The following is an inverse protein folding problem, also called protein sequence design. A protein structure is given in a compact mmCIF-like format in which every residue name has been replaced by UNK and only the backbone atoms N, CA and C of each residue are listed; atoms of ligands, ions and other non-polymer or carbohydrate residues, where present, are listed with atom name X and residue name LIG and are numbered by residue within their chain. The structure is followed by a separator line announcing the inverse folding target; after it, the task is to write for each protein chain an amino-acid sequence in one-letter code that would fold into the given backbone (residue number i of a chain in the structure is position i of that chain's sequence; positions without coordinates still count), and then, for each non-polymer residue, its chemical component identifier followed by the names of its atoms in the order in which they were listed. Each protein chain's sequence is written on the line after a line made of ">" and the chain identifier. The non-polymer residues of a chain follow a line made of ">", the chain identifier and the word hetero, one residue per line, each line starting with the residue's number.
data_IF_699464262226
#
_entry.id   IF_699464262226
#
_cell.length_a   1.000
_cell.length_b   1.000
_cell.length_c   1.000
_cell.angle_alpha   90.00
_cell.angle_beta   90.00
_cell.angle_gamma   90.00
#
_symmetry.space_group_name_H-M   'P 1'
#
loop_
_entity.id
_entity.type
_entity.pdbx_description
1 polymer ?
#
# COMPACT_ATOMS: atom_id res chain seq x y z
N UNK A 1 19.54 -8.93 21.24
CA UNK A 1 20.14 -8.59 19.83
C UNK A 1 19.31 -8.42 18.47
N UNK A 2 18.12 -9.32 18.21
CA UNK A 2 17.15 -8.68 16.79
C UNK A 2 16.76 -7.45 17.03
N UNK A 3 16.14 -7.06 18.04
CA UNK A 3 15.69 -6.06 18.06
C UNK A 3 16.67 -4.53 17.94
N UNK A 4 17.86 -4.77 18.30
CA UNK A 4 18.76 -3.60 17.89
C UNK A 4 18.80 -3.48 16.98
N UNK A 5 19.37 -4.40 16.21
CA UNK A 5 19.37 -4.58 14.88
C UNK A 5 18.51 -3.89 13.90
N UNK A 6 17.14 -4.41 14.49
CA UNK A 6 15.67 -3.72 13.41
C UNK A 6 16.02 -2.24 13.89
N UNK A 7 16.21 -1.87 15.15
CA UNK A 7 16.33 -0.67 15.39
C UNK A 7 17.00 0.62 15.13
N UNK A 8 18.52 0.00 14.16
CA UNK A 8 19.62 -0.21 13.11
C UNK A 8 18.93 0.81 11.93
N UNK A 9 18.67 -0.07 11.88
CA UNK A 9 18.25 -0.67 9.87
C UNK A 9 16.93 0.54 10.02
N UNK A 10 15.93 0.41 10.20
CA UNK A 10 14.77 1.83 11.05
C UNK A 10 15.43 2.87 11.15
N UNK A 11 15.93 3.39 12.00
CA UNK A 11 16.79 4.40 12.76
C UNK A 11 17.35 5.39 10.97
N UNK A 12 18.27 4.51 10.27
CA UNK A 12 19.29 4.57 9.15
C UNK A 12 17.95 5.02 8.08
N UNK A 13 17.03 4.26 7.83
CA UNK A 13 15.98 4.42 6.82
C UNK A 13 15.31 6.06 7.33
N UNK A 14 14.85 6.16 8.60
CA UNK A 14 14.15 7.58 9.22
C UNK A 14 15.23 8.86 9.06
N UNK A 15 16.81 8.57 9.49
CA UNK A 15 17.91 9.45 9.23
C UNK A 15 17.68 9.91 7.46
N UNK A 16 17.93 9.13 6.18
CA UNK A 16 17.92 9.36 5.06
C UNK A 16 16.29 10.45 4.60
N UNK A 17 15.59 10.07 5.51
CA UNK A 17 13.96 10.88 5.17
C UNK A 17 13.93 12.27 5.98
N UNK A 18 14.82 12.70 7.08
CA UNK A 18 14.49 13.50 7.80
C UNK A 18 14.19 14.79 6.90
N UNK A 19 14.58 15.32 5.90
CA UNK A 19 14.24 16.31 5.17
C UNK A 19 12.73 16.74 4.92
N UNK A 20 12.39 15.40 4.72
CA UNK A 20 10.71 15.24 4.70
C UNK A 20 9.85 15.32 6.17
N UNK A 21 10.79 14.63 6.96
CA UNK A 21 10.19 15.01 8.36
C UNK A 21 9.80 17.04 8.77
N UNK A 22 11.37 17.29 8.27
CA UNK A 22 11.55 18.53 8.71
C UNK A 22 10.44 19.42 7.72
N UNK A 23 10.35 19.27 6.27
CA UNK A 23 9.24 20.08 5.41
C UNK A 23 7.57 19.41 6.08
N UNK A 24 7.50 18.43 6.52
CA UNK A 24 6.25 18.63 7.35
C UNK A 24 5.81 19.21 7.96
N UNK A 25 6.45 19.37 8.88
CA UNK A 25 6.72 19.86 10.36
C UNK A 25 6.51 21.61 9.78
N UNK A 26 7.42 22.09 9.14
CA UNK A 26 7.45 23.37 8.89
C UNK A 26 7.02 23.69 7.32
N UNK A 27 5.56 22.93 7.07
CA UNK A 27 4.90 23.47 6.12
C UNK A 27 4.29 25.11 5.92
N UNK A 28 4.41 25.46 4.55
CA UNK A 28 3.89 26.28 4.74
C UNK A 28 2.79 26.39 3.18
N UNK A 29 1.82 27.58 3.90
CA UNK A 29 0.48 27.63 2.83
C UNK A 29 1.15 27.98 1.29
N UNK A 30 1.15 27.43 0.22
CA UNK A 30 1.16 28.33 -1.05
C UNK A 30 -0.07 29.72 -1.18
N UNK A 31 -1.42 28.99 -0.65
CA UNK A 31 -2.47 29.81 -0.91
C UNK A 31 -3.08 29.72 -2.34
N UNK A 32 -2.44 28.35 -2.95
CA UNK A 32 -2.94 28.40 -4.20
C UNK A 32 -3.71 26.56 -4.23
N UNK A 33 -4.56 26.14 -4.66
CA UNK A 33 -5.35 25.33 -4.48
C UNK A 33 -5.20 24.22 -5.83
N UNK A 34 -5.41 22.92 -5.76
CA UNK A 34 -5.53 22.37 -7.26
C UNK A 34 -6.93 22.22 -7.67
N UNK A 35 -7.25 22.63 -8.93
CA UNK A 35 -8.60 22.29 -9.74
C UNK A 35 -9.20 21.34 -9.73
N UNK A 36 -8.62 19.97 -9.49
CA UNK A 36 -8.93 18.70 -9.83
C UNK A 36 -9.31 18.38 -8.52
N UNK A 37 -8.83 18.42 -7.28
CA UNK A 37 -9.42 17.53 -6.04
C UNK A 37 -9.54 19.20 -5.00
N UNK A 38 -9.34 19.95 -5.15
CA UNK A 38 -9.35 21.26 -4.41
C UNK A 38 -8.79 20.98 -3.23
N UNK A 39 -7.70 20.51 -3.09
CA UNK A 39 -6.48 20.72 -1.96
C UNK A 39 -5.89 21.61 -2.10
N UNK A 40 -5.14 22.05 -1.34
CA UNK A 40 -3.96 23.12 -1.22
C UNK A 40 -2.76 22.25 -1.70
N UNK A 41 -1.98 22.69 -2.76
CA UNK A 41 -0.74 22.42 -3.11
C UNK A 41 0.77 22.06 -2.33
N UNK A 42 0.62 23.16 -1.23
CA UNK A 42 1.02 22.12 -0.23
C UNK A 42 0.75 21.06 0.92
N UNK A 43 -0.28 20.96 0.41
CA UNK A 43 -0.76 19.43 0.75
C UNK A 43 0.40 18.09 0.23
N UNK A 44 0.33 18.41 -1.14
CA UNK A 44 1.25 17.66 -2.01
C UNK A 44 2.40 17.76 -2.03
N UNK A 45 3.04 18.67 -1.92
CA UNK A 45 4.52 18.92 -1.54
C UNK A 45 5.01 18.38 -0.18
N UNK A 46 4.21 19.14 0.96
CA UNK A 46 4.68 18.08 2.14
C UNK A 46 3.91 17.15 2.98
N UNK A 47 2.77 17.16 2.78
CA UNK A 47 2.20 16.10 3.57
C UNK A 47 2.40 14.87 3.34
N UNK A 48 1.98 14.76 1.45
CA UNK A 48 1.77 13.68 0.65
C UNK A 48 3.07 13.03 1.15
N UNK A 49 4.48 13.46 0.55
CA UNK A 49 5.81 12.15 0.65
C UNK A 49 5.75 12.00 2.12
N UNK A 50 5.56 12.60 3.13
CA UNK A 50 5.17 12.21 4.66
C UNK A 50 4.52 11.15 5.12
N UNK A 51 3.08 10.95 4.13
CA UNK A 51 2.57 10.14 4.51
C UNK A 51 2.75 8.66 3.34
N UNK A 52 3.33 9.08 2.76
CA UNK A 52 4.14 8.03 1.91
C UNK A 52 5.31 7.30 2.29
N UNK A 53 5.89 8.27 2.97
CA UNK A 53 7.51 7.70 3.87
C UNK A 53 6.53 6.49 5.04
N UNK A 54 5.78 7.42 5.54
CA UNK A 54 4.99 6.57 7.11
C UNK A 54 4.76 5.44 6.67
N UNK A 55 3.84 5.30 5.66
CA UNK A 55 3.19 4.33 5.03
C UNK A 55 3.93 3.00 4.77
N UNK A 56 5.13 3.48 4.09
CA UNK A 56 5.79 2.52 3.62
C UNK A 56 7.32 1.99 4.77
N UNK A 57 7.21 2.46 5.75
CA UNK A 57 8.05 2.52 6.61
C UNK A 57 7.27 1.52 7.74
N UNK A 58 5.76 1.69 8.27
CA UNK A 58 5.00 1.02 9.02
C UNK A 58 4.51 -0.54 7.91
N UNK A 59 4.87 -0.76 7.03
CA UNK A 59 4.66 -1.63 5.83
C UNK A 59 5.96 -2.53 6.30
N UNK A 60 7.06 -1.89 5.93
CA UNK A 60 7.95 -2.40 6.23
C UNK A 60 8.35 -3.04 7.69
N UNK A 61 8.10 -2.56 8.42
CA UNK A 61 7.88 -3.23 10.22
C UNK A 61 7.04 -4.53 9.46
N UNK A 62 5.69 -4.50 9.70
CA UNK A 62 4.96 -5.05 9.63
C UNK A 62 5.12 -6.54 8.89
N UNK A 63 5.82 -6.94 7.66
CA UNK A 63 6.47 -7.29 7.09
C UNK A 63 7.41 -8.13 7.70
N UNK A 64 8.70 -7.47 8.33
CA UNK A 64 9.93 -7.79 9.05
C UNK A 64 8.86 -8.77 10.30
N UNK A 65 8.33 -8.30 10.96
CA UNK A 65 7.38 -9.13 12.22
C UNK A 65 6.73 -9.69 11.71
N UNK A 66 6.12 -10.00 10.61
CA UNK A 66 5.05 -11.16 10.04
C UNK A 66 6.31 -12.27 9.55
N UNK A 67 7.27 -11.90 8.80
CA UNK A 67 8.10 -13.03 8.67
C UNK A 67 9.11 -13.60 9.96
N UNK A 68 9.74 -12.71 10.69
CA UNK A 68 9.68 -13.29 11.87
C UNK A 68 8.92 -14.20 13.15
N UNK A 69 7.80 -13.52 12.96
CA UNK A 69 6.93 -14.53 13.98
C UNK A 69 6.86 -15.60 12.98
N UNK A 70 6.44 -16.44 11.80
CA UNK A 70 6.25 -16.99 10.89
C UNK A 70 7.53 -17.78 10.77
N UNK A 71 9.11 -17.20 11.10
CA UNK A 71 9.45 -18.26 11.25
C UNK A 71 10.04 -18.62 12.14
N UNK A 72 9.93 -17.91 13.84
CA UNK A 72 9.98 -18.52 15.29
C UNK A 72 9.06 -19.72 15.16
N UNK A 73 7.79 -19.46 14.86
CA UNK A 73 6.84 -20.76 14.15
C UNK A 73 7.16 -21.72 13.90
N UNK A 74 7.59 -22.08 12.90
CA UNK A 74 8.26 -22.86 11.96
C UNK A 74 9.56 -23.28 12.74
N UNK A 75 10.49 -22.86 13.64
CA UNK A 75 11.71 -23.58 14.04
C UNK A 75 11.16 -24.29 15.44
N UNK A 76 10.25 -23.47 15.97
CA UNK A 76 9.63 -23.97 17.46
C UNK A 76 9.03 -25.25 16.72
N UNK A 77 8.04 -25.59 15.61
CA UNK A 77 7.46 -26.64 15.45
C UNK A 77 8.31 -27.70 14.69
N UNK A 78 9.45 -27.21 14.02
CA UNK A 78 10.39 -28.31 13.80
C UNK A 78 10.80 -28.93 14.76
N UNK A 79 11.91 -28.09 15.72
CA UNK A 79 12.36 -28.79 16.72
C UNK A 79 11.69 -29.41 18.02
N UNK A 80 10.15 -29.03 17.98
CA UNK A 80 9.44 -29.85 19.18
C UNK A 80 8.70 -30.63 18.56
N UNK A 81 8.20 -31.27 17.05
CA UNK A 81 7.94 -32.62 16.49
C UNK A 81 6.54 -32.34 16.87
N UNK A 82 5.82 -31.03 17.44
CA UNK A 82 4.15 -31.22 18.18
C UNK A 82 3.48 -31.54 16.39
N UNK A 83 2.08 -31.37 16.16
CA UNK A 83 1.37 -31.44 15.22
C UNK A 83 0.75 -30.08 15.42
N UNK A 84 0.17 -29.44 13.77
CA UNK A 84 0.38 -28.55 13.49
C UNK A 84 -1.01 -27.81 13.70
N UNK A 85 -1.18 -27.85 15.37
CA UNK A 85 -2.28 -27.43 16.06
C UNK A 85 -1.74 -25.79 15.77
N UNK A 86 -3.20 -25.36 15.08
CA UNK A 86 -2.91 -23.88 14.72
C UNK A 86 -4.48 -23.83 16.01
N UNK A 87 -3.30 -23.34 17.01
CA UNK A 87 -3.80 -22.74 18.10
C UNK A 87 -4.28 -21.62 18.07
N UNK A 88 -5.72 -21.18 18.53
CA UNK A 88 -6.48 -19.95 18.60
C UNK A 88 -5.91 -18.44 18.43
N UNK A 89 -4.85 -18.94 19.37
CA UNK A 89 -3.84 -17.21 19.88
C UNK A 89 -2.42 -16.96 18.65
N UNK A 90 -2.26 -18.21 17.69
CA UNK A 90 -1.28 -18.12 16.96
C UNK A 90 -2.20 -17.74 15.41
N UNK A 91 -3.51 -17.98 15.44
CA UNK A 91 -4.42 -17.48 13.81
C UNK A 91 -4.50 -16.21 14.61
N UNK A 92 -5.14 -15.88 15.70
CA UNK A 92 -5.44 -14.40 15.57
C UNK A 92 -4.42 -13.18 15.66
N UNK A 93 -3.07 -13.71 16.26
CA UNK A 93 -2.08 -12.95 15.78
C UNK A 93 -1.43 -12.86 14.45
N UNK A 94 -1.79 -13.80 13.82
CA UNK A 94 -0.93 -13.94 12.38
C UNK A 94 -2.29 -13.12 11.21
N UNK A 95 -3.73 -13.36 11.83
CA UNK A 95 -4.63 -12.97 11.41
C UNK A 95 -4.84 -11.28 11.68
N UNK A 96 -4.82 -10.91 12.71
CA UNK A 96 -4.13 -8.97 13.24
C UNK A 96 -3.01 -8.47 12.80
N UNK A 97 -1.89 -9.30 12.32
CA UNK A 97 -0.91 -8.79 11.54
C UNK A 97 -1.33 -8.60 9.41
N UNK A 98 -1.82 -9.81 9.40
CA UNK A 98 -2.36 -9.60 8.01
C UNK A 98 -3.23 -8.29 7.46
N UNK A 99 -4.51 -8.32 8.78
CA UNK A 99 -5.55 -7.03 8.68
C UNK A 99 -4.75 -5.99 8.99
N UNK A 100 -3.99 -5.51 9.56
CA UNK A 100 -3.44 -4.08 9.38
C UNK A 100 -1.79 -3.77 8.50
N UNK A 101 -1.84 -4.79 7.87
CA UNK A 101 -0.90 -4.72 6.29
C UNK A 101 -2.00 -4.29 5.31
N UNK A 102 -3.18 -4.92 5.02
CA UNK A 102 -4.28 -4.89 4.20
C UNK A 102 -5.17 -3.66 4.15
N UNK A 103 -4.94 -2.80 5.59
CA UNK A 103 -5.03 -1.30 5.81
C UNK A 103 -4.24 -0.57 5.51
N UNK A 104 -2.64 -1.36 5.60
CA UNK A 104 -1.91 0.03 5.05
C UNK A 104 -1.82 -0.30 3.68
N UNK A 105 -2.43 -1.19 2.70
CA UNK A 105 -2.64 -1.49 1.33
C UNK A 105 -3.67 -0.41 1.04
N UNK A 106 -4.61 -0.56 1.87
CA UNK A 106 -5.99 0.43 1.51
C UNK A 106 -5.56 1.92 1.73
N UNK A 107 -4.56 2.87 2.90
CA UNK A 107 -4.59 3.69 2.87
C UNK A 107 -3.49 4.13 1.87
N UNK A 108 -2.77 3.28 1.11
CA UNK A 108 -2.07 3.29 0.05
C UNK A 108 -2.77 3.92 -1.41
N UNK A 109 -3.72 2.88 -1.32
CA UNK A 109 -4.38 3.45 -2.72
C UNK A 109 -5.16 4.49 -2.36
N UNK A 110 -5.67 5.01 -1.33
CA UNK A 110 -6.17 6.02 -0.72
C UNK A 110 -5.49 7.20 -1.26
N UNK A 111 -4.23 7.28 -0.67
CA UNK A 111 -3.12 7.94 -1.28
C UNK A 111 -2.66 8.14 -2.50
N UNK A 112 -2.67 7.12 -3.39
CA UNK A 112 -2.36 6.85 -4.76
C UNK A 112 -3.18 7.99 -5.53
N UNK A 113 -4.55 8.25 -4.88
CA UNK A 113 -5.68 9.19 -5.67
C UNK A 113 -4.67 10.54 -5.33
N UNK A 114 -4.06 10.75 -4.69
CA UNK A 114 -4.08 12.42 -4.24
C UNK A 114 -2.38 12.54 -5.69
N UNK A 115 -1.28 11.14 -5.11
CA UNK A 115 -0.48 11.68 -6.33
C UNK A 115 -0.58 11.08 -8.10
N UNK A 116 -2.00 10.96 -8.43
CA UNK A 116 -2.19 11.38 -9.79
C UNK A 116 -1.71 12.63 -10.04
N UNK A 117 -2.15 13.68 -9.21
CA UNK A 117 -1.68 14.69 -9.87
C UNK A 117 -0.61 15.13 -10.26
N UNK A 118 0.58 14.35 -10.31
CA UNK A 118 2.09 14.47 -10.03
C UNK A 118 2.42 13.84 -11.52
N UNK A 119 1.58 13.22 -12.09
CA UNK A 119 1.33 12.60 -13.82
C UNK A 119 2.32 12.79 -14.35
N UNK A 120 3.46 12.32 -14.87
CA UNK A 120 4.60 13.37 -15.81
C UNK A 120 4.72 12.42 -16.81
N UNK A 121 3.66 11.73 -17.56
CA UNK A 121 3.90 10.91 -18.33
C UNK A 121 3.28 12.24 -19.82
N UNK A 122 2.80 13.14 -19.38
CA UNK A 122 2.06 14.34 -20.91
C UNK A 122 3.56 14.80 -20.82
N UNK A 123 3.46 15.39 -22.23
CA UNK A 123 4.16 16.13 -22.46
C UNK A 123 4.30 17.80 -22.11
N UNK A 124 3.93 17.82 -20.98
CA UNK A 124 4.03 18.67 -19.77
C UNK A 124 3.59 18.34 -18.88
N UNK A 125 5.09 19.00 -17.62
CA UNK A 125 4.88 18.84 -16.42
C UNK A 125 3.07 18.64 -15.62
N UNK A 126 2.37 17.63 -15.08
CA UNK A 126 0.83 17.52 -14.93
C UNK A 126 -0.02 16.49 -15.12
N UNK A 127 -0.66 16.28 -14.41
CA UNK A 127 -1.77 14.89 -14.88
C UNK A 127 -2.43 14.75 -16.14
N UNK A 128 -1.86 14.14 -16.85
CA UNK A 128 -2.26 13.59 -18.81
C UNK A 128 -3.66 13.51 -18.11
N UNK A 129 -4.39 13.43 -19.20
CA UNK A 129 -5.77 13.57 -19.15
C UNK A 129 -6.22 12.08 -18.98
N UNK A 130 -5.09 11.06 -19.64
CA UNK A 130 -5.38 10.00 -20.21
C UNK A 130 -4.89 9.12 -18.63
N UNK A 131 -4.02 9.53 -17.77
CA UNK A 131 -3.40 9.11 -16.54
C UNK A 131 -4.54 9.63 -15.65
N UNK A 132 -5.31 10.79 -15.54
CA UNK A 132 -6.47 10.80 -14.67
C UNK A 132 -7.58 10.06 -14.70
N UNK A 133 -8.01 9.21 -16.33
CA UNK A 133 -9.14 8.48 -16.49
C UNK A 133 -8.98 7.20 -15.95
N UNK A 134 -7.78 7.04 -16.36
CA UNK A 134 -7.54 5.07 -16.62
C UNK A 134 -7.09 5.11 -14.77
N UNK A 135 -6.59 6.14 -14.06
CA UNK A 135 -5.72 5.11 -13.04
C UNK A 135 -6.25 5.65 -12.24
N UNK A 136 -7.39 6.83 -11.71
CA UNK A 136 -8.65 6.94 -10.59
C UNK A 136 -9.49 6.25 -10.84
N UNK A 137 -9.98 5.36 -11.70
CA UNK A 137 -10.93 4.24 -11.22
C UNK A 137 -10.58 3.22 -10.59
N UNK A 138 -8.84 2.86 -11.28
CA UNK A 138 -7.98 1.81 -10.85
C UNK A 138 -8.02 1.40 -9.22
N UNK A 139 -7.52 3.06 -8.88
CA UNK A 139 -7.40 3.27 -7.57
C UNK A 139 -8.69 2.84 -6.57
N UNK A 140 -9.54 3.34 -7.11
CA UNK A 140 -10.78 3.81 -6.22
C UNK A 140 -11.73 2.23 -6.45
N UNK A 141 -11.18 1.71 -7.42
CA UNK A 141 -11.66 -0.11 -7.63
C UNK A 141 -10.97 -1.10 -6.48
N UNK A 142 -9.69 -1.00 -6.05
CA UNK A 142 -8.39 -1.20 -5.79
C UNK A 142 -8.92 -1.08 -3.62
N UNK A 143 -8.92 -0.18 -3.80
CA UNK A 143 -9.58 0.49 -2.41
C UNK A 143 -10.83 -0.38 -1.96
N UNK A 144 -11.88 -0.47 -2.64
CA UNK A 144 -13.22 -0.98 -2.23
C UNK A 144 -13.24 -2.77 -2.86
N UNK A 145 -11.58 -3.04 -3.39
CA UNK A 145 -11.69 -4.28 -3.26
C UNK A 145 -11.09 -4.92 -1.89
N UNK A 146 -10.03 -4.02 -1.30
CA UNK A 146 -8.85 -4.44 -0.26
C UNK A 146 -10.05 -4.41 1.02
N UNK A 147 -11.03 -3.52 0.80
CA UNK A 147 -11.88 -3.00 2.32
C UNK A 147 -12.74 -4.13 2.08
N UNK A 148 -13.37 -4.95 1.11
CA UNK A 148 -13.92 -5.91 0.83
C UNK A 148 -12.97 -7.31 1.43
N UNK A 149 -12.04 -7.56 0.87
CA UNK A 149 -11.32 -8.27 1.64
C UNK A 149 -10.90 -8.34 2.93
N UNK A 150 -10.67 -7.31 3.51
CA UNK A 150 -10.49 -7.11 5.37
C UNK A 150 -11.73 -7.51 6.04
N UNK A 151 -13.14 -6.95 5.58
CA UNK A 151 -14.21 -7.94 5.78
C UNK A 151 -14.61 -8.87 5.67
N UNK A 152 -14.28 -9.65 4.72
CA UNK A 152 -14.12 -11.28 4.63
C UNK A 152 -13.43 -11.71 5.72
N UNK A 153 -11.82 -11.40 5.78
CA UNK A 153 -10.80 -11.79 6.28
C UNK A 153 -11.49 -11.60 8.18
N UNK A 154 -11.91 -10.61 8.15
CA UNK A 154 -12.87 -10.13 10.09
C UNK A 154 -13.59 -11.52 10.12
N UNK A 155 -14.59 -11.97 9.29
CA UNK A 155 -15.57 -12.81 9.10
C UNK A 155 -15.37 -14.56 9.74
N UNK A 156 -14.13 -14.27 8.48
CA UNK A 156 -13.32 -15.31 8.54
C UNK A 156 -12.74 -15.49 10.35
N UNK A 157 -11.86 -14.42 10.94
CA UNK A 157 -11.03 -14.27 12.30
C UNK A 157 -12.44 -15.42 12.92
N UNK A 158 -13.40 -14.28 13.07
CA UNK A 158 -14.79 -14.56 13.86
C UNK A 158 -15.32 -16.26 13.70
N UNK A 159 -15.61 -16.53 12.26
CA UNK A 159 -16.28 -18.16 12.08
C UNK A 159 -15.10 -18.95 11.86
N UNK A 160 -14.21 -18.48 12.26
CA UNK A 160 -12.81 -19.80 11.83
C UNK A 160 -12.72 -20.61 10.23
N UNK A 161 -12.91 -19.85 10.00
CA UNK A 161 -13.06 -20.84 8.16
C UNK A 161 -11.93 -20.04 7.06
N UNK A 162 -10.68 -20.58 7.49
CA UNK A 162 -9.29 -19.79 6.87
C UNK A 162 -9.27 -19.94 5.43
N UNK A 163 -10.00 -21.11 4.66
CA UNK A 163 -10.21 -21.06 2.76
C UNK A 163 -10.87 -19.62 2.60
N UNK A 164 -11.52 -19.07 3.23
CA UNK A 164 -12.23 -17.89 2.59
C UNK A 164 -10.94 -16.72 2.35
N UNK A 165 -10.35 -16.49 3.68
CA UNK A 165 -9.12 -14.93 3.22
C UNK A 165 -7.95 -15.66 2.36
N UNK A 166 -8.10 -16.85 2.36
CA UNK A 166 -7.09 -17.13 1.11
C UNK A 166 -7.07 -17.27 -0.19
N UNK A 167 -8.93 -17.21 -0.36
CA UNK A 167 -9.35 -17.02 -1.91
C UNK A 167 -9.31 -14.97 -2.01
N UNK A 168 -9.88 -14.64 -1.21
CA UNK A 168 -9.84 -13.12 -0.77
C UNK A 168 -8.28 -12.74 -1.40
N UNK A 169 -7.12 -13.16 -0.20
CA UNK A 169 -6.21 -12.06 -0.77
C UNK A 169 -5.61 -12.54 -1.88
N UNK A 170 -5.64 -13.80 -2.47
CA UNK A 170 -5.22 -14.02 -3.65
C UNK A 170 -6.00 -13.24 -5.18
N UNK A 171 -6.46 -13.17 -4.95
CA UNK A 171 -8.23 -12.55 -6.21
C UNK A 171 -8.09 -10.99 -6.20
N UNK A 172 -7.35 -10.62 -4.86
CA UNK A 172 -6.90 -8.76 -4.22
C UNK A 172 -5.63 -8.98 -5.58
N UNK A 173 -4.47 -9.65 -4.95
CA UNK A 173 -2.99 -9.53 -5.30
C UNK A 173 -3.48 -9.48 -7.06
N UNK A 174 -4.34 -10.93 -7.47
CA UNK A 174 -4.13 -10.91 -8.74
C UNK A 174 -4.98 -9.54 -9.66
N UNK A 175 -5.98 -8.41 -8.66
CA UNK A 175 -6.65 -7.79 -9.53
C UNK A 175 -5.62 -6.54 -9.25
N UNK A 176 -5.06 -6.54 -8.41
CA UNK A 176 -3.93 -5.62 -8.41
C UNK A 176 -2.46 -5.02 -9.27
N UNK A 177 -2.30 -6.76 -9.47
CA UNK A 177 -1.22 -6.99 -11.00
C UNK A 177 -2.13 -6.62 -11.99
N UNK A 178 -3.39 -6.50 -12.43
CA UNK A 178 -3.66 -6.14 -13.43
C UNK A 178 -3.90 -4.66 -13.83
N UNK A 179 -4.88 -4.10 -12.51
CA UNK A 179 -4.86 -2.77 -12.69
C UNK A 179 -3.95 -1.74 -12.32
N UNK A 180 -2.80 -2.73 -11.68
CA UNK A 180 -1.37 -1.54 -11.70
C UNK A 180 -1.01 -1.75 -12.85
N UNK A 181 -0.43 -2.83 -13.01
CA UNK A 181 0.44 -3.02 -14.75
C UNK A 181 0.05 -2.71 -15.96
N UNK A 182 -1.39 -3.92 -16.25
CA UNK A 182 -1.84 -4.12 -17.32
C UNK A 182 -2.79 -2.92 -17.98
N UNK A 183 -3.66 -2.05 -17.00
CA UNK A 183 -4.43 -1.21 -17.19
C UNK A 183 -3.76 -0.01 -18.29
N UNK A 184 -2.89 0.65 -17.45
CA UNK A 184 -2.44 1.65 -17.73
C UNK A 184 -1.38 1.18 -18.80
N UNK A 185 -0.82 -0.06 -19.63
CA UNK A 185 -0.34 -0.19 -20.22
C UNK A 185 -0.99 -0.11 -21.83
N UNK A 186 -2.58 -1.00 -21.61
CA UNK A 186 -2.98 -1.31 -22.52
C UNK A 186 -3.78 0.57 -22.76
N UNK A 187 -4.41 1.45 -22.14
CA UNK A 187 -4.71 2.14 -22.69
C UNK A 187 -3.87 3.25 -22.80
N UNK A 188 -2.26 3.45 -22.50
CA UNK A 188 -1.24 3.86 -23.82
C UNK A 188 -1.03 3.30 -24.85
N UNK A 189 -1.28 2.32 -25.11
CA UNK A 189 -1.07 1.56 -26.49
C UNK A 189 -2.32 1.89 -27.34
N UNK A 190 -3.56 1.88 -26.64
CA UNK A 190 -4.39 2.45 -27.66
C UNK A 190 -5.04 3.94 -27.64
N UNK A 191 -4.22 4.97 -27.11
CA UNK A 191 -4.25 6.37 -27.00
C UNK A 191 -3.21 6.82 -27.93
N UNK A 192 -1.71 6.03 -28.47
CA UNK A 192 -0.86 6.78 -28.46
C UNK A 192 -0.60 6.36 -29.94
N UNK A 193 -1.22 5.47 -30.97
CA UNK A 193 -0.71 5.12 -31.94
C UNK A 193 -1.55 5.14 -32.73
N UNK A 194 -2.45 6.08 -32.81
CA UNK A 194 -3.48 6.92 -34.08
C UNK A 194 -2.76 7.64 -34.30
N UNK A 195 -1.90 8.49 -33.76
CA UNK A 195 -1.21 10.09 -34.13
C UNK A 195 0.30 10.50 -34.74
N UNK A 196 0.74 9.14 -35.07
CA UNK A 196 2.20 9.61 -35.87
C UNK A 196 2.30 9.24 -37.28
N UNK A 197 0.91 9.24 -37.70
CA UNK A 197 0.44 8.47 -39.18
C UNK A 197 -0.59 9.99 -39.95
N UNK A 198 -0.96 10.41 -39.06
CA UNK A 198 -1.82 11.92 -39.84
C UNK A 198 -1.33 12.78 -39.86
#
# INVERSE_FOLDING_TARGET
>A
MGTALLSIIFGLVAQGNWLVVLRFFSRQPFGITDPIFHKEIGFYVFSLPFLNMLRSWVLGALIITLLGSAGLYLLSYTAQQLKFDFARPVLAHVGGLAMAILGLFAWGYWLGIWELVFSGRGVVFGASYADMHAKLPAQWILLVVVLVVMGVMLVSILKHKFRWPLYAIGGWIAAAIIAGGIFPAVVQRLQVEPNELA
#
